data_IF_338064641010
#
_entry.id   IF_338064641010
#
_cell.length_a   1.000
_cell.length_b   1.000
_cell.length_c   1.000
_cell.angle_alpha   90.00
_cell.angle_beta   90.00
_cell.angle_gamma   90.00
#
_symmetry.space_group_name_H-M   'P 1'
#
loop_
_entity.id
_entity.type
_entity.pdbx_description
1 polymer ?
#
# COMPACT_ATOMS: atom_id res chain seq x y z
N UNK A 1 -26.94 1.04 27.81
CA UNK A 1 -26.62 -0.12 27.52
C UNK A 1 -26.17 0.08 26.18
N UNK A 2 -26.85 1.27 25.34
CA UNK A 2 -26.68 1.46 24.08
C UNK A 2 -24.89 2.26 23.45
N UNK A 3 -24.76 3.04 24.60
CA UNK A 3 -23.32 3.49 24.18
C UNK A 3 -21.96 2.70 24.21
N UNK A 4 -21.85 1.59 24.64
CA UNK A 4 -21.04 0.85 24.59
C UNK A 4 -20.75 -0.21 23.19
N UNK A 5 -21.69 0.03 22.23
CA UNK A 5 -21.59 -0.47 21.30
C UNK A 5 -20.95 0.43 19.85
N UNK A 6 -21.47 2.06 20.21
CA UNK A 6 -20.61 2.68 19.15
C UNK A 6 -19.76 2.58 19.37
N UNK A 7 -18.68 2.88 20.61
CA UNK A 7 -17.60 3.01 20.97
C UNK A 7 -16.61 1.94 20.45
N UNK A 8 -17.47 0.37 20.78
CA UNK A 8 -16.64 -1.00 20.09
C UNK A 8 -16.78 -0.47 18.14
N UNK A 9 -17.47 -0.15 17.49
CA UNK A 9 -17.78 0.02 16.26
C UNK A 9 -16.70 1.28 15.78
N UNK A 10 -16.39 1.99 16.50
CA UNK A 10 -15.73 3.20 16.16
C UNK A 10 -14.08 2.90 16.62
N UNK A 11 -13.72 2.15 17.66
CA UNK A 11 -12.62 0.92 17.79
C UNK A 11 -11.75 0.12 16.55
N UNK A 12 -13.19 -0.71 16.06
CA UNK A 12 -13.30 -1.30 14.74
C UNK A 12 -12.65 -1.00 13.51
N UNK A 13 -13.41 0.39 13.41
CA UNK A 13 -13.24 1.34 12.37
C UNK A 13 -11.56 1.67 12.28
N UNK A 14 -11.34 2.04 13.64
CA UNK A 14 -9.82 2.82 13.86
C UNK A 14 -8.74 1.84 13.47
N UNK A 15 -8.92 0.28 13.86
CA UNK A 15 -8.22 -0.49 13.38
C UNK A 15 -7.76 -1.42 12.07
N UNK A 16 -8.83 -1.14 11.03
CA UNK A 16 -9.60 -1.52 9.86
C UNK A 16 -8.65 0.17 9.13
N UNK A 17 -8.70 1.18 9.32
CA UNK A 17 -7.82 2.44 8.74
C UNK A 17 -6.81 2.06 9.43
N UNK A 18 -6.03 1.75 10.19
CA UNK A 18 -4.96 1.28 10.59
C UNK A 18 -4.32 0.37 9.97
N UNK A 19 -5.06 -0.53 9.86
CA UNK A 19 -4.81 -2.11 8.66
C UNK A 19 -4.78 -1.31 7.51
N UNK A 20 -5.38 -0.68 7.10
CA UNK A 20 -5.71 -0.09 5.39
C UNK A 20 -4.37 0.97 5.42
N UNK A 21 -4.12 2.05 6.20
CA UNK A 21 -3.22 2.44 5.98
C UNK A 21 -1.29 1.86 6.32
N UNK A 22 -1.89 1.24 7.31
CA UNK A 22 -0.68 -0.21 7.30
C UNK A 22 -0.01 -0.76 5.83
N UNK A 23 -1.29 -1.65 5.32
CA UNK A 23 -1.29 -1.92 3.90
C UNK A 23 -0.40 -1.07 2.51
N UNK A 24 -1.45 0.01 2.89
CA UNK A 24 -1.23 1.08 1.88
C UNK A 24 0.31 1.34 1.85
N UNK A 25 0.54 2.08 3.07
CA UNK A 25 1.92 2.29 3.59
C UNK A 25 2.96 1.54 3.70
N UNK A 26 2.60 0.06 3.72
CA UNK A 26 3.45 -0.68 4.01
C UNK A 26 4.27 -1.30 2.27
N UNK A 27 3.63 -1.07 1.47
CA UNK A 27 4.11 -0.94 0.27
C UNK A 27 5.37 0.11 0.33
N UNK A 28 6.79 -0.20 1.16
CA UNK A 28 7.56 0.43 1.28
C UNK A 28 8.01 0.81 -0.34
N UNK A 29 8.39 1.70 -0.41
CA UNK A 29 9.40 2.27 -2.13
C UNK A 29 10.18 1.22 -2.34
N UNK A 30 10.70 0.21 -1.26
CA UNK A 30 11.80 -0.77 -1.70
C UNK A 30 10.74 -2.23 -2.13
N UNK A 31 9.17 -2.34 -1.57
CA UNK A 31 8.20 -3.26 -2.28
C UNK A 31 7.95 -2.86 -3.35
N UNK A 32 7.28 -1.63 -3.46
CA UNK A 32 6.86 -1.02 -4.94
C UNK A 32 7.52 -1.37 -6.44
N UNK A 33 8.80 -1.08 -6.18
CA UNK A 33 10.37 -1.20 -6.83
C UNK A 33 10.51 -2.34 -6.76
N UNK A 34 10.77 -3.11 -6.31
CA UNK A 34 10.83 -4.55 -6.25
C UNK A 34 9.67 -5.52 -7.57
N UNK A 35 8.20 -5.02 -6.72
CA UNK A 35 7.12 -5.60 -7.93
C UNK A 35 7.04 -4.70 -9.09
N UNK A 36 7.74 -3.78 -9.29
CA UNK A 36 7.77 -3.03 -10.35
C UNK A 36 9.67 -3.43 -11.25
N UNK A 37 10.02 -4.45 -10.86
CA UNK A 37 11.61 -4.91 -11.51
C UNK A 37 10.85 -6.31 -11.50
N UNK A 38 9.91 -7.16 -11.00
CA UNK A 38 9.37 -8.19 -11.54
C UNK A 38 8.72 -7.90 -12.66
N UNK A 39 7.95 -6.86 -12.99
CA UNK A 39 6.89 -6.71 -14.29
C UNK A 39 7.72 -6.50 -15.48
N UNK A 40 9.07 -6.01 -14.92
CA UNK A 40 10.14 -6.21 -16.37
C UNK A 40 10.66 -6.76 -16.58
N UNK A 41 11.18 -7.74 -15.73
CA UNK A 41 11.71 -9.42 -15.92
C UNK A 41 10.63 -9.99 -16.44
N UNK A 42 9.27 -10.23 -16.48
CA UNK A 42 8.53 -10.64 -16.82
C UNK A 42 8.10 -10.16 -18.57
N UNK A 43 9.11 -8.91 -18.47
CA UNK A 43 8.64 -8.12 -19.73
C UNK A 43 7.32 -7.68 -20.34
N UNK A 44 6.48 -7.60 -19.06
CA UNK A 44 5.26 -6.57 -18.97
C UNK A 44 5.41 -5.30 -19.36
N UNK A 45 6.62 -4.73 -18.75
CA UNK A 45 6.59 -3.48 -19.10
C UNK A 45 8.10 -2.91 -19.66
N UNK A 46 8.37 -1.71 -19.82
CA UNK A 46 9.55 -1.61 -20.43
C UNK A 46 10.27 -0.70 -18.97
N UNK A 47 11.68 -0.76 -19.36
CA UNK A 47 12.62 0.36 -18.39
C UNK A 47 12.03 1.48 -18.59
N UNK A 48 11.61 2.37 -19.57
CA UNK A 48 11.22 3.35 -19.37
C UNK A 48 9.89 3.37 -18.52
N UNK A 49 8.90 2.70 -18.09
CA UNK A 49 7.99 2.58 -17.12
C UNK A 49 8.27 2.53 -16.29
N UNK A 50 9.41 1.28 -15.86
CA UNK A 50 9.75 1.01 -14.96
C UNK A 50 10.38 2.33 -14.00
N UNK A 51 11.00 3.14 -14.67
CA UNK A 51 11.90 4.20 -14.22
C UNK A 51 10.91 5.41 -13.70
N UNK A 52 9.73 5.18 -14.47
CA UNK A 52 8.60 5.95 -13.70
C UNK A 52 8.06 5.66 -12.78
N UNK A 53 7.96 4.31 -12.40
CA UNK A 53 7.46 3.37 -11.16
C UNK A 53 8.40 3.78 -9.60
N UNK A 54 9.47 3.80 -10.69
CA UNK A 54 10.73 3.61 -9.53
C UNK A 54 10.59 5.07 -8.32
N UNK A 55 11.03 6.16 -9.92
CA UNK A 55 10.61 7.91 -9.07
C UNK A 55 8.92 8.14 -8.45
N UNK A 56 8.38 7.23 -8.93
CA UNK A 56 6.82 7.54 -8.07
C UNK A 56 6.90 7.03 -6.69
N UNK A 57 7.64 6.11 -6.27
CA UNK A 57 7.76 5.12 -5.30
C UNK A 57 8.70 5.70 -4.25
N UNK A 58 9.23 6.84 -4.72
CA UNK A 58 10.71 7.35 -4.21
C UNK A 58 10.36 8.75 -3.62
N UNK A 59 9.47 9.55 -4.08
CA UNK A 59 8.36 11.18 -3.89
C UNK A 59 7.44 10.76 -3.24
#
# INVERSE_FOLDING_TARGET
>A
MASRSARRASESQEQADAYIRRAAGSQSAAEQISSAKSLLDEGLITNDEFGRLKAKALV
#
